data_IF_167551554812
#
_entry.id   IF_167551554812
#
_cell.length_a   1.000
_cell.length_b   1.000
_cell.length_c   1.000
_cell.angle_alpha   90.00
_cell.angle_beta   90.00
_cell.angle_gamma   90.00
#
_symmetry.space_group_name_H-M   'P 1'
#
loop_
_entity.id
_entity.type
_entity.pdbx_description
1 polymer ?
#
# COMPACT_ATOMS: atom_id res chain seq x y z
N UNK A 1 23.29 17.30 -4.99
CA UNK A 1 22.88 17.06 -6.16
C UNK A 1 23.35 16.66 -7.67
N UNK A 2 24.76 15.84 -7.24
CA UNK A 2 25.46 15.14 -8.16
C UNK A 2 24.33 13.65 -8.26
N UNK A 3 24.30 12.96 -7.18
CA UNK A 3 23.88 11.92 -6.43
C UNK A 3 22.62 11.59 -7.28
N UNK A 4 21.69 12.74 -7.05
CA UNK A 4 20.27 12.90 -7.34
C UNK A 4 20.05 12.74 -8.86
N UNK A 5 20.82 13.44 -9.74
CA UNK A 5 21.00 13.19 -10.87
C UNK A 5 21.42 11.68 -11.39
N UNK A 6 22.11 11.24 -10.77
CA UNK A 6 22.50 9.92 -10.81
C UNK A 6 21.62 8.92 -10.39
N UNK A 7 20.75 9.31 -9.41
CA UNK A 7 19.31 8.49 -9.02
C UNK A 7 18.48 9.09 -10.40
N UNK A 8 18.19 9.61 -10.81
CA UNK A 8 17.27 9.94 -12.34
C UNK A 8 17.84 9.40 -13.27
N UNK A 9 18.47 9.03 -13.58
CA UNK A 9 19.58 8.39 -14.71
C UNK A 9 19.17 7.04 -14.60
N UNK A 10 19.71 6.34 -13.53
CA UNK A 10 19.53 5.31 -12.98
C UNK A 10 17.79 4.86 -13.65
N UNK A 11 17.12 5.66 -12.51
CA UNK A 11 14.89 5.36 -13.24
C UNK A 11 15.18 5.27 -14.88
N UNK A 12 15.55 6.52 -15.26
CA UNK A 12 15.33 6.47 -16.59
C UNK A 12 15.57 5.26 -17.44
N UNK A 13 16.81 4.59 -17.30
CA UNK A 13 17.30 3.66 -17.97
C UNK A 13 16.49 2.40 -17.34
N UNK A 14 16.22 2.44 -16.48
CA UNK A 14 14.92 1.33 -15.81
C UNK A 14 13.53 1.40 -16.46
N UNK A 15 13.22 2.54 -17.03
CA UNK A 15 12.15 2.70 -17.87
C UNK A 15 11.42 3.18 -16.75
N UNK A 16 11.23 3.76 -15.23
CA UNK A 16 10.67 3.90 -14.69
C UNK A 16 9.95 5.32 -14.37
N UNK A 17 10.94 6.18 -15.02
CA UNK A 17 10.85 7.48 -14.83
C UNK A 17 11.37 8.40 -16.75
N UNK A 18 10.47 9.04 -16.87
CA UNK A 18 9.91 9.50 -18.64
C UNK A 18 9.64 10.12 -19.23
N UNK A 19 9.25 11.07 -18.14
CA UNK A 19 8.84 12.43 -18.49
C UNK A 19 9.81 13.43 -17.82
N UNK A 20 10.45 14.15 -19.17
CA UNK A 20 11.74 14.81 -19.04
C UNK A 20 12.05 15.95 -17.87
N UNK A 21 10.78 16.38 -17.59
CA UNK A 21 9.91 17.52 -16.44
C UNK A 21 10.00 15.95 -15.10
N UNK A 22 9.63 15.42 -14.78
CA UNK A 22 9.49 14.50 -13.72
C UNK A 22 11.44 14.09 -13.73
N UNK A 23 12.06 13.72 -14.92
CA UNK A 23 13.58 13.60 -14.51
C UNK A 23 14.31 14.88 -14.09
N UNK A 24 13.36 16.06 -14.71
CA UNK A 24 14.26 17.28 -13.88
C UNK A 24 14.05 17.40 -12.31
N UNK A 25 12.89 16.98 -11.53
CA UNK A 25 12.13 17.17 -10.51
C UNK A 25 13.16 16.30 -9.96
N UNK A 26 13.57 15.09 -9.85
CA UNK A 26 14.12 13.81 -9.24
C UNK A 26 15.76 14.34 -9.20
N UNK A 27 16.29 14.89 -10.07
CA UNK A 27 17.11 15.54 -10.74
C UNK A 27 17.76 16.66 -9.58
N UNK A 28 16.85 17.74 -9.39
CA UNK A 28 16.70 18.69 -8.95
C UNK A 28 16.11 18.55 -7.25
N UNK A 29 15.99 17.09 -7.08
CA UNK A 29 14.98 16.98 -5.62
C UNK A 29 16.71 16.58 -4.90
N UNK A 30 17.67 17.04 -3.66
CA UNK A 30 18.37 15.95 -3.28
C UNK A 30 17.56 15.25 -1.81
N UNK A 31 17.28 13.94 -2.24
CA UNK A 31 16.76 12.51 -1.35
C UNK A 31 17.21 12.85 0.26
N UNK A 32 18.69 12.74 0.42
CA UNK A 32 19.14 13.13 1.47
C UNK A 32 18.86 14.11 2.70
N UNK A 33 18.66 15.21 1.94
CA UNK A 33 18.21 15.97 2.76
C UNK A 33 16.62 15.64 3.92
N UNK A 34 15.86 14.74 2.61
CA UNK A 34 14.31 14.44 2.98
C UNK A 34 14.14 13.13 4.18
N UNK A 35 15.42 12.41 4.13
CA UNK A 35 16.35 11.03 4.66
C UNK A 35 17.09 11.03 5.36
N UNK A 36 17.40 11.81 6.73
CA UNK A 36 17.87 12.11 7.39
C UNK A 36 18.82 10.83 7.95
N UNK A 37 17.47 10.17 8.31
CA UNK A 37 17.66 8.64 8.89
C UNK A 37 17.04 7.68 8.81
N UNK A 38 16.86 6.21 8.87
CA UNK A 38 16.69 5.69 8.53
C UNK A 38 16.80 4.25 8.61
N UNK A 39 16.04 3.03 8.39
CA UNK A 39 16.46 1.74 8.84
C UNK A 39 16.45 0.94 7.73
N UNK A 40 16.66 0.07 7.42
CA UNK A 40 16.75 -1.21 6.02
C UNK A 40 15.93 -2.44 6.64
N UNK A 41 14.39 -2.60 6.01
CA UNK A 41 13.47 -3.26 6.89
C UNK A 41 13.27 -3.07 8.21
N UNK A 42 12.72 -4.24 8.79
CA UNK A 42 12.27 -4.14 10.30
C UNK A 42 12.88 -4.02 11.20
N UNK A 43 14.33 -5.05 10.99
CA UNK A 43 15.25 -5.65 11.59
C UNK A 43 16.98 -5.56 11.12
N UNK A 44 16.65 -4.53 10.26
CA UNK A 44 18.38 -4.02 9.79
C UNK A 44 18.85 -3.26 9.87
N UNK A 45 20.15 -3.50 9.93
CA UNK A 45 21.07 -1.92 9.74
C UNK A 45 20.13 -0.10 9.92
N UNK A 46 20.23 0.35 11.08
CA UNK A 46 20.00 1.97 10.98
C UNK A 46 21.04 3.41 10.40
N UNK A 47 20.87 3.88 9.54
CA UNK A 47 21.62 4.76 8.82
C UNK A 47 21.42 6.18 9.51
N UNK A 48 22.04 7.06 9.41
CA UNK A 48 21.70 8.43 9.61
C UNK A 48 23.07 9.14 8.96
N UNK A 49 22.41 10.54 8.79
CA UNK A 49 23.61 11.52 8.26
C UNK A 49 24.43 12.00 9.10
N UNK A 50 24.48 11.62 10.58
CA UNK A 50 25.14 12.41 11.33
C UNK A 50 26.52 11.44 11.57
N UNK A 51 26.18 10.20 10.90
CA UNK A 51 26.70 9.05 11.23
C UNK A 51 28.46 8.86 10.45
N UNK A 52 29.25 8.44 10.90
CA UNK A 52 30.66 8.48 10.52
C UNK A 52 30.49 7.61 9.22
N UNK A 53 29.99 6.97 9.46
CA UNK A 53 29.92 6.21 8.12
C UNK A 53 28.51 7.05 6.58
N UNK A 54 28.94 7.89 6.99
CA UNK A 54 28.31 9.19 5.75
C UNK A 54 28.18 8.42 4.16
N UNK A 55 29.52 7.81 3.03
CA UNK A 55 29.01 6.98 2.29
C UNK A 55 28.38 5.95 2.38
N UNK A 56 28.41 5.17 3.48
CA UNK A 56 27.12 4.10 3.06
C UNK A 56 25.67 4.54 3.33
N UNK A 57 25.57 5.51 4.36
CA UNK A 57 24.50 6.57 4.21
C UNK A 57 23.78 6.74 3.03
N UNK A 58 24.67 7.60 2.58
CA UNK A 58 24.50 8.53 1.12
C UNK A 58 24.03 7.42 0.00
N UNK A 59 24.81 5.78 0.10
CA UNK A 59 24.36 5.17 -0.95
C UNK A 59 23.16 4.18 -0.80
N UNK A 60 23.09 4.35 0.49
CA UNK A 60 21.35 3.23 0.68
C UNK A 60 20.24 4.66 0.32
N UNK A 61 20.67 6.01 0.78
CA UNK A 61 19.46 7.24 0.27
C UNK A 61 19.25 6.49 -1.31
N UNK A 62 20.43 6.91 -2.55
CA UNK A 62 19.59 7.32 -3.33
C UNK A 62 20.08 5.05 -4.03
N UNK A 63 19.85 4.65 -3.38
CA UNK A 63 19.30 3.14 -3.55
C UNK A 63 18.39 3.02 -4.13
N UNK A 64 17.56 1.99 -4.65
CA UNK A 64 16.47 2.00 -5.15
C UNK A 64 15.25 0.85 -4.49
N UNK A 65 15.69 1.15 -3.13
CA UNK A 65 14.63 0.30 -1.79
C UNK A 65 13.66 1.00 -0.88
N UNK A 66 12.47 0.87 -0.41
CA UNK A 66 12.14 1.40 0.49
C UNK A 66 13.04 1.41 1.82
N UNK A 67 13.24 2.91 2.94
CA UNK A 67 13.83 2.85 3.82
C UNK A 67 12.59 3.67 4.65
N UNK A 68 12.62 2.84 5.90
CA UNK A 68 11.99 2.69 6.91
C UNK A 68 12.38 3.92 7.85
N UNK A 69 11.55 5.07 8.03
CA UNK A 69 11.52 6.56 8.67
C UNK A 69 11.41 6.77 10.10
N UNK A 70 10.53 6.14 10.06
CA UNK A 70 9.71 5.69 11.79
C UNK A 70 9.08 4.50 12.16
N UNK A 71 9.52 3.96 13.38
CA UNK A 71 8.60 2.99 13.91
C UNK A 71 8.09 3.18 15.39
N UNK A 72 7.07 2.94 15.97
CA UNK A 72 6.68 2.56 16.83
C UNK A 72 6.30 1.33 17.91
N UNK A 73 6.52 1.36 19.40
CA UNK A 73 6.51 0.11 19.88
C UNK A 73 5.38 -0.25 19.28
N UNK A 74 4.85 -1.78 19.39
CA UNK A 74 3.82 -2.18 19.82
C UNK A 74 3.12 -2.12 20.83
N UNK A 75 1.67 -1.70 20.81
CA UNK A 75 0.85 -1.42 21.57
C UNK A 75 0.93 -2.38 23.00
N UNK A 76 1.01 -3.92 22.62
CA UNK A 76 1.33 -4.37 23.92
C UNK A 76 2.59 -5.18 24.90
N UNK A 77 3.25 -3.86 24.26
CA UNK A 77 4.52 -4.36 24.90
C UNK A 77 5.58 -5.07 24.50
N UNK A 78 5.08 -5.90 23.15
CA UNK A 78 5.72 -6.92 22.60
C UNK A 78 7.48 -6.67 22.51
N UNK A 79 8.25 -7.99 22.25
CA UNK A 79 9.74 -7.87 22.53
C UNK A 79 10.19 -8.49 21.63
N UNK A 80 11.41 -8.24 20.84
CA UNK A 80 12.19 -9.45 20.21
C UNK A 80 12.67 -10.44 20.88
N UNK A 81 13.46 -11.83 20.36
CA UNK A 81 13.69 -12.84 20.98
C UNK A 81 15.03 -12.38 21.84
N UNK A 82 15.80 -11.10 21.27
CA UNK A 82 16.87 -10.58 22.31
C UNK A 82 16.20 -9.34 23.57
N UNK A 83 15.10 -9.04 23.50
CA UNK A 83 14.50 -8.59 24.68
C UNK A 83 14.34 -7.25 24.05
N UNK A 84 14.24 -6.73 23.10
CA UNK A 84 13.77 -4.83 22.82
C UNK A 84 12.93 -4.71 21.82
N UNK A 85 11.76 -3.89 22.56
CA UNK A 85 10.92 -3.78 21.95
C UNK A 85 10.58 -3.94 20.45
N UNK A 86 9.03 -4.85 20.11
CA UNK A 86 9.08 -4.99 18.48
C UNK A 86 8.19 -3.85 18.02
N UNK A 87 9.29 -3.35 17.20
CA UNK A 87 8.41 -1.75 16.32
C UNK A 87 7.91 -2.54 15.58
N UNK A 88 6.56 -1.63 15.14
CA UNK A 88 5.95 -1.50 14.03
C UNK A 88 6.65 -0.33 13.23
N UNK A 89 6.48 -0.32 12.20
CA UNK A 89 7.15 0.49 10.89
C UNK A 89 5.25 1.61 10.59
N UNK A 90 5.90 2.65 10.89
CA UNK A 90 4.60 3.62 10.36
C UNK A 90 4.81 5.05 9.92
N UNK A 91 6.26 4.84 8.79
CA UNK A 91 6.73 5.94 8.11
C UNK A 91 7.70 5.11 7.28
N UNK A 92 7.95 5.67 5.91
CA UNK A 92 9.05 5.14 4.96
C UNK A 92 9.11 5.68 3.84
N UNK A 93 10.46 6.43 3.61
CA UNK A 93 10.62 7.26 2.25
C UNK A 93 10.45 5.43 0.88
N UNK A 94 8.98 5.67 0.16
CA UNK A 94 9.10 4.58 -1.03
C UNK A 94 10.36 4.63 -2.01
N UNK A 95 10.63 3.21 -2.09
CA UNK A 95 11.63 3.37 -3.43
C UNK A 95 11.23 4.32 -4.57
N UNK A 96 12.48 4.63 -4.77
CA UNK A 96 12.53 6.09 -5.91
C UNK A 96 11.79 5.38 -7.13
N UNK A 97 11.90 4.14 -7.54
CA UNK A 97 11.14 3.75 -9.20
C UNK A 97 9.80 3.11 -8.82
N UNK A 98 9.30 2.94 -7.52
CA UNK A 98 7.42 2.87 -7.60
C UNK A 98 7.28 4.09 -7.82
N UNK A 99 7.98 5.03 -6.71
CA UNK A 99 7.31 6.35 -6.50
C UNK A 99 7.66 6.84 -8.04
N UNK A 100 8.61 6.93 -8.99
CA UNK A 100 8.37 7.94 -9.94
C UNK A 100 7.64 7.12 -10.64
N UNK A 101 7.42 5.84 -10.97
CA UNK A 101 6.28 5.10 -11.76
C UNK A 101 4.64 5.70 -11.37
N UNK A 102 4.88 5.78 -10.65
CA UNK A 102 3.28 6.31 -9.84
C UNK A 102 2.97 7.74 -9.73
N UNK A 103 4.11 8.48 -9.92
CA UNK A 103 3.83 10.11 -10.44
C UNK A 103 3.82 9.94 -11.90
N UNK A 104 4.46 8.99 -13.08
CA UNK A 104 4.02 9.08 -14.23
C UNK A 104 2.91 8.59 -14.42
N UNK A 105 1.98 7.76 -13.72
CA UNK A 105 0.24 7.11 -13.56
C UNK A 105 -0.57 8.25 -13.19
N UNK A 106 0.25 9.22 -12.38
CA UNK A 106 -0.60 10.58 -11.71
C UNK A 106 -0.82 11.17 -12.88
N UNK A 107 -0.11 11.35 -14.20
CA UNK A 107 -0.06 12.32 -15.41
C UNK A 107 -0.41 13.75 -14.70
N UNK A 108 -0.02 14.50 -14.27
CA UNK A 108 0.38 15.70 -13.38
C UNK A 108 0.27 16.82 -14.98
N UNK A 109 -0.19 17.66 -14.92
CA UNK A 109 0.00 18.79 -15.97
C UNK A 109 -0.01 20.40 -15.32
N UNK A 110 0.28 21.31 -15.26
CA UNK A 110 0.64 22.64 -15.13
C UNK A 110 -0.11 23.20 -15.08
N UNK A 111 -0.70 23.58 -13.80
CA UNK A 111 -1.85 24.70 -13.22
C UNK A 111 -2.76 22.81 -12.30
N UNK A 112 -2.78 22.15 -12.41
CA UNK A 112 -3.12 20.98 -11.89
C UNK A 112 -2.97 21.48 -10.18
N UNK A 113 -4.23 21.25 -9.57
CA UNK A 113 -4.14 20.89 -7.89
C UNK A 113 -3.74 19.49 -7.32
N UNK A 114 -2.76 19.46 -6.36
CA UNK A 114 -2.70 17.81 -6.30
C UNK A 114 -2.61 17.49 -4.88
N UNK A 115 -3.68 17.03 -4.49
CA UNK A 115 -3.36 16.11 -2.97
C UNK A 115 -2.66 15.02 -3.02
N UNK A 116 -1.45 14.97 -2.11
CA UNK A 116 -0.95 13.43 -1.91
C UNK A 116 -1.25 13.49 -0.35
N UNK A 117 -1.43 12.09 -0.19
CA UNK A 117 -2.36 11.57 1.06
C UNK A 117 -1.32 10.57 1.48
N UNK A 118 0.01 11.08 2.77
CA UNK A 118 0.92 10.45 3.33
C UNK A 118 2.37 11.25 3.18
N UNK A 119 2.41 12.47 4.27
CA UNK A 119 3.50 13.91 3.66
C UNK A 119 5.04 12.75 3.83
N UNK A 120 4.68 12.36 5.13
CA UNK A 120 6.08 11.40 5.40
C UNK A 120 7.40 12.14 5.50
N UNK A 121 8.06 11.83 4.64
CA UNK A 121 9.42 12.59 5.03
C UNK A 121 9.44 14.25 4.04
N UNK A 122 8.37 14.30 3.24
CA UNK A 122 8.40 15.35 2.47
C UNK A 122 8.92 15.08 1.38
N UNK A 123 9.71 13.91 0.77
CA UNK A 123 10.78 14.04 -0.12
C UNK A 123 9.54 14.52 -1.84
N UNK A 124 8.36 13.45 -1.70
CA UNK A 124 7.16 13.30 -2.77
C UNK A 124 6.77 14.93 -2.85
N UNK A 125 6.25 15.19 -1.50
CA UNK A 125 5.93 17.07 -1.83
C UNK A 125 6.46 17.55 -2.50
N UNK A 126 8.10 17.65 -2.03
CA UNK A 126 8.96 17.59 -2.87
C UNK A 126 9.25 17.84 -4.37
N UNK A 127 8.97 16.48 -4.88
CA UNK A 127 8.98 15.87 -6.32
C UNK A 127 7.49 17.09 -7.05
N UNK A 128 6.47 16.58 -6.42
CA UNK A 128 5.45 17.17 -6.84
C UNK A 128 5.41 19.12 -6.51
N UNK A 129 6.14 19.79 -5.90
CA UNK A 129 6.05 21.21 -5.73
C UNK A 129 6.90 21.92 -6.70
N UNK A 130 8.20 20.88 -7.29
CA UNK A 130 9.11 20.85 -8.47
C UNK A 130 8.31 21.15 -9.63
N UNK A 131 7.42 19.90 -9.89
CA UNK A 131 6.80 19.64 -10.76
C UNK A 131 5.41 20.19 -11.30
N UNK A 132 4.10 21.35 -9.89
CA UNK A 132 3.81 21.94 -10.69
C UNK A 132 3.40 23.35 -9.43
N UNK A 133 3.94 23.73 -8.98
CA UNK A 133 4.39 24.48 -8.24
C UNK A 133 3.91 24.10 -6.73
N UNK A 134 4.66 24.78 -6.02
CA UNK A 134 4.18 24.70 -4.50
C UNK A 134 3.03 24.95 -3.76
N UNK A 135 2.12 25.93 -4.74
CA UNK A 135 0.94 26.81 -4.40
C UNK A 135 -0.12 25.74 -4.76
N UNK A 136 -0.18 25.03 -5.58
CA UNK A 136 -0.66 23.36 -6.01
C UNK A 136 -0.57 22.31 -5.47
N UNK A 137 -0.03 22.05 -4.04
CA UNK A 137 0.18 21.10 -3.73
C UNK A 137 -0.32 21.29 -2.45
N UNK A 138 -1.07 20.00 -2.06
CA UNK A 138 -1.56 20.02 -0.36
C UNK A 138 -0.80 18.27 -0.26
N UNK A 139 -0.28 17.85 0.81
CA UNK A 139 0.03 16.95 1.56
C UNK A 139 -0.18 16.96 3.26
N UNK A 140 -0.62 15.65 3.35
CA UNK A 140 -1.97 15.64 4.38
C UNK A 140 -0.93 14.12 5.09
N UNK A 141 -0.55 14.23 6.49
CA UNK A 141 -0.09 12.84 6.98
C UNK A 141 -0.64 13.21 8.70
N UNK A 142 -1.15 11.99 8.93
CA UNK A 142 -1.70 11.66 10.43
C UNK A 142 -0.72 12.04 11.57
N UNK A 143 0.10 12.22 11.29
CA UNK A 143 1.42 12.50 12.27
C UNK A 143 1.82 13.75 12.63
N UNK A 144 1.65 14.67 13.58
CA UNK A 144 1.75 15.95 13.14
C UNK A 144 3.38 16.00 13.17
N UNK A 145 4.23 15.47 13.93
CA UNK A 145 5.73 15.21 14.04
C UNK A 145 6.49 15.19 12.62
N UNK A 146 5.84 14.31 12.18
CA UNK A 146 6.23 14.32 10.33
C UNK A 146 5.99 15.59 9.56
N UNK A 147 4.27 15.93 9.93
CA UNK A 147 4.14 17.30 8.77
C UNK A 147 4.87 18.41 9.16
N UNK A 148 5.90 18.61 10.92
CA UNK A 148 7.12 19.78 10.96
C UNK A 148 7.68 19.42 10.17
N UNK A 149 8.46 17.98 10.58
CA UNK A 149 9.56 17.66 9.61
C UNK A 149 9.41 18.34 8.30
N UNK A 150 8.54 17.61 7.70
CA UNK A 150 8.47 18.06 5.93
C UNK A 150 8.66 19.24 6.02
N UNK A 151 7.71 19.88 6.83
CA UNK A 151 7.77 21.80 6.82
C UNK A 151 8.92 22.43 6.77
N UNK A 152 9.96 21.84 7.68
CA UNK A 152 11.37 22.61 8.03
C UNK A 152 12.11 22.13 6.40
N UNK A 153 12.06 20.82 6.10
CA UNK A 153 13.03 19.92 5.04
C UNK A 153 12.33 21.02 3.61
N UNK A 154 10.82 20.95 3.01
CA UNK A 154 10.95 21.78 2.11
C UNK A 154 10.92 23.10 2.66
N UNK A 155 11.22 24.08 3.35
CA UNK A 155 11.23 25.26 3.64
C UNK A 155 12.78 25.28 3.38
N UNK A 156 13.72 24.89 3.84
CA UNK A 156 15.27 24.72 3.71
C UNK A 156 15.31 25.28 1.97
N UNK A 157 14.38 24.11 0.98
CA UNK A 157 14.11 24.39 -0.35
C UNK A 157 13.58 24.96 -0.80
N UNK A 158 13.09 26.18 -0.42
CA UNK A 158 12.18 27.48 -0.99
C UNK A 158 10.76 26.72 -1.40
N UNK A 159 10.51 25.73 -1.08
CA UNK A 159 8.82 25.52 -0.95
C UNK A 159 8.02 25.73 0.42
N UNK A 160 7.14 25.81 0.01
CA UNK A 160 5.59 26.25 1.16
C UNK A 160 4.62 25.65 0.42
N UNK A 161 4.30 24.73 -0.14
CA UNK A 161 3.44 23.89 0.41
C UNK A 161 1.76 24.16 1.35
N UNK A 162 0.74 23.34 1.00
CA UNK A 162 -0.19 23.06 2.17
C UNK A 162 0.36 21.86 2.59
N UNK A 163 0.45 21.95 4.45
CA UNK A 163 0.92 20.82 4.93
C UNK A 163 0.06 20.68 6.09
N UNK A 164 -0.63 19.18 5.69
CA UNK A 164 -2.12 19.16 7.41
C UNK A 164 -1.82 18.36 7.88
N UNK A 165 -1.93 18.01 9.26
CA UNK A 165 -2.14 17.19 10.10
C UNK A 165 -3.50 16.85 10.01
N UNK A 166 -3.67 15.39 9.93
CA UNK A 166 -5.21 15.04 9.83
C UNK A 166 -5.16 13.83 9.11
N UNK A 167 -6.60 13.25 9.73
CA UNK A 167 -6.89 12.06 8.71
C UNK A 167 -7.06 11.78 6.92
N UNK A 168 -6.09 11.64 6.27
CA UNK A 168 -5.70 11.48 4.75
C UNK A 168 -6.76 11.12 4.03
N UNK A 169 -7.86 10.16 5.41
CA UNK A 169 -8.82 9.24 4.62
C UNK A 169 -10.16 10.27 4.18
N UNK A 170 -10.15 11.18 4.92
CA UNK A 170 -11.37 12.58 4.82
C UNK A 170 -10.40 13.45 3.85
N UNK A 171 -9.46 13.34 3.12
CA UNK A 171 -8.85 14.31 2.42
C UNK A 171 -8.50 15.98 3.00
N UNK A 172 -8.70 17.04 2.12
CA UNK A 172 -8.46 18.24 2.77
C UNK A 172 -9.39 19.45 2.20
N UNK A 173 -10.61 19.32 2.35
CA UNK A 173 -11.84 20.00 1.50
C UNK A 173 -11.15 21.63 1.58
N UNK A 174 -10.56 22.02 2.33
CA UNK A 174 -10.55 23.56 2.53
C UNK A 174 -9.18 24.15 1.73
N UNK A 175 -8.92 23.31 0.98
CA UNK A 175 -7.74 23.03 0.10
C UNK A 175 -7.91 23.17 -1.59
N UNK A 176 -9.49 21.97 -1.33
CA UNK A 176 -9.71 21.58 -2.77
C UNK A 176 -10.72 22.63 -3.72
N UNK A 177 -11.16 22.29 -5.00
CA UNK A 177 -10.81 20.77 -5.44
C UNK A 177 -9.50 20.45 -6.05
N UNK A 178 -9.38 18.61 -6.17
CA UNK A 178 -8.17 18.20 -6.63
C UNK A 178 -8.12 17.94 -8.39
N UNK A 179 -7.51 18.08 -9.44
CA UNK A 179 -7.17 17.42 -10.39
C UNK A 179 -6.48 15.65 -10.18
N UNK A 180 -5.44 15.78 -9.13
CA UNK A 180 -4.98 14.93 -8.94
C UNK A 180 -5.11 14.61 -6.93
N UNK A 181 -5.44 12.97 -7.26
CA UNK A 181 -4.94 12.64 -5.76
C UNK A 181 -4.14 11.59 -5.80
N UNK A 182 -2.82 11.46 -4.97
CA UNK A 182 -1.91 10.50 -4.98
C UNK A 182 -2.20 9.76 -3.13
N UNK A 183 -2.16 8.54 -3.01
CA UNK A 183 -1.99 7.89 -2.12
C UNK A 183 -0.83 7.26 -1.77
N UNK A 184 0.33 7.56 -0.67
CA UNK A 184 1.80 7.02 -0.66
C UNK A 184 1.57 6.31 0.87
N UNK A 185 -0.11 6.06 1.34
CA UNK A 185 -0.38 4.61 1.98
C UNK A 185 -1.56 4.03 1.89
N UNK A 186 -1.63 2.89 2.32
CA UNK A 186 -2.45 2.10 1.49
C UNK A 186 -3.87 2.04 2.29
N UNK A 187 -4.92 1.84 1.57
CA UNK A 187 -6.50 1.97 1.86
C UNK A 187 -7.31 0.86 1.43
N UNK A 188 -7.90 0.48 2.07
CA UNK A 188 -9.17 -0.61 1.77
C UNK A 188 -10.09 -0.38 0.60
N UNK A 189 -10.61 0.59 0.41
CA UNK A 189 -11.40 1.23 -0.70
C UNK A 189 -10.63 2.59 -0.67
N UNK A 190 -11.64 3.11 -1.85
CA UNK A 190 -11.18 4.09 -2.18
C UNK A 190 -12.14 5.45 -0.97
N UNK A 191 -12.02 6.54 -0.29
CA UNK A 191 -12.32 7.07 0.95
C UNK A 191 -13.79 7.50 -0.04
N UNK A 192 -14.72 7.85 0.41
CA UNK A 192 -15.51 9.22 -0.52
C UNK A 192 -15.23 10.30 -0.17
N UNK A 193 -14.64 10.74 0.80
CA UNK A 193 -14.18 11.94 0.84
C UNK A 193 -12.75 12.62 -0.15
N UNK A 194 -12.43 11.81 -0.71
CA UNK A 194 -11.56 12.24 -2.09
C UNK A 194 -11.90 11.84 -3.13
N UNK A 195 -12.96 11.26 -3.46
CA UNK A 195 -14.02 11.53 -4.37
C UNK A 195 -15.43 12.90 -4.94
N UNK A 196 -15.22 13.22 -3.50
CA UNK A 196 -15.85 14.53 -3.26
C UNK A 196 -15.21 15.88 -3.26
N UNK A 197 -13.89 15.46 -3.63
CA UNK A 197 -13.31 16.48 -3.56
C UNK A 197 -12.18 16.63 -4.79
N UNK A 198 -12.69 15.92 -6.26
CA UNK A 198 -12.08 15.73 -7.17
C UNK A 198 -12.67 17.33 -8.25
N UNK A 199 -12.21 17.55 -8.72
CA UNK A 199 -12.52 18.45 -10.06
C UNK A 199 -12.24 17.83 -11.76
N UNK A 200 -13.15 18.41 -12.33
CA UNK A 200 -13.30 18.41 -13.82
C UNK A 200 -12.93 16.49 -13.92
N UNK A 201 -11.54 16.99 -14.86
CA UNK A 201 -10.63 15.30 -14.92
C UNK A 201 -9.83 14.69 -14.20
N UNK A 202 -10.12 14.43 -13.22
CA UNK A 202 -9.71 13.72 -11.78
C UNK A 202 -8.64 12.56 -12.30
N UNK A 203 -7.11 12.28 -12.02
CA UNK A 203 -6.87 11.03 -11.79
C UNK A 203 -6.74 10.85 -10.40
N UNK A 204 -6.38 9.39 -9.60
CA UNK A 204 -6.35 9.01 -8.58
C UNK A 204 -5.26 7.78 -8.82
N UNK A 205 -4.38 8.00 -8.23
CA UNK A 205 -3.51 6.78 -8.10
C UNK A 205 -3.27 6.70 -6.63
N UNK A 206 -3.39 4.94 -6.39
CA UNK A 206 -3.98 4.72 -4.93
C UNK A 206 -3.24 3.36 -4.70
N UNK A 207 -3.21 2.82 -3.21
CA UNK A 207 -2.42 1.47 -2.95
C UNK A 207 -3.87 0.98 -2.26
N UNK A 208 -4.90 0.00 -2.94
CA UNK A 208 -5.51 -0.34 -2.65
C UNK A 208 -5.02 -2.22 -2.32
N UNK A 209 -5.39 -2.19 -0.99
CA UNK A 209 -4.84 -3.65 -0.35
C UNK A 209 -5.54 -4.33 0.44
N UNK A 210 -5.56 -6.11 0.45
CA UNK A 210 -6.32 -6.25 1.89
C UNK A 210 -4.93 -7.08 2.35
N UNK A 211 -5.01 -8.10 3.45
CA UNK A 211 -4.39 -8.63 4.43
C UNK A 211 -3.81 -9.62 3.34
N UNK A 212 -4.00 -10.77 2.15
CA UNK A 212 -3.31 -11.28 1.74
C UNK A 212 -2.73 -11.36 0.75
N UNK A 213 -2.90 -10.00 -0.06
CA UNK A 213 -2.16 -9.39 -1.00
C UNK A 213 -1.74 -7.58 -1.09
N UNK A 214 -0.56 -7.04 -1.20
CA UNK A 214 -0.26 -6.11 -0.97
C UNK A 214 0.27 -5.48 -1.51
N UNK A 215 0.31 -5.71 -3.00
CA UNK A 215 1.06 -5.16 -4.20
C UNK A 215 -0.07 -4.07 -4.84
N UNK A 216 -1.25 -3.90 -4.71
CA UNK A 216 -2.19 -3.89 -5.51
C UNK A 216 -2.75 -2.58 -6.05
N UNK A 217 -1.10 -1.79 -6.69
CA UNK A 217 -1.26 -0.18 -7.07
C UNK A 217 -2.30 0.19 -8.04
N UNK A 218 -3.41 1.23 -7.85
CA UNK A 218 -4.35 1.33 -9.35
C UNK A 218 -4.50 2.37 -9.22
N UNK A 219 -5.09 3.16 -10.75
CA UNK A 219 -5.23 4.58 -11.42
C UNK A 219 -6.73 4.55 -11.83
N UNK A 220 -7.13 5.54 -11.01
CA UNK A 220 -8.43 5.77 -11.39
C UNK A 220 -8.76 7.32 -11.70
N UNK A 221 -9.65 7.07 -12.78
CA UNK A 221 -9.97 8.66 -13.47
C UNK A 221 -11.99 8.71 -13.94
N UNK A 222 -12.47 9.74 -13.67
CA UNK A 222 -13.63 9.96 -14.04
C UNK A 222 -13.88 10.20 -15.76
N UNK A 223 -14.54 8.65 -16.04
CA UNK A 223 -14.84 8.58 -17.62
C UNK A 223 -16.58 9.63 -17.33
N UNK A 224 -16.00 10.51 -18.51
CA UNK A 224 -17.43 11.43 -18.81
C UNK A 224 -17.57 12.24 -17.74
N UNK A 225 -18.89 12.68 -17.92
CA UNK A 225 -19.80 13.31 -16.79
C UNK A 225 -20.18 12.49 -15.84
N UNK A 226 -19.71 11.20 -15.44
CA UNK A 226 -20.33 10.06 -14.70
C UNK A 226 -19.69 11.27 -13.19
N UNK A 227 -19.95 10.23 -12.53
CA UNK A 227 -20.58 10.49 -10.70
C UNK A 227 -18.95 9.61 -10.24
N UNK A 228 -18.65 8.28 -11.07
CA UNK A 228 -18.05 7.34 -10.63
C UNK A 228 -16.67 7.78 -11.27
N UNK A 229 -15.61 7.18 -9.79
CA UNK A 229 -14.61 6.75 -10.75
C UNK A 229 -13.98 5.55 -11.14
N UNK A 230 -13.40 5.26 -12.50
CA UNK A 230 -12.97 3.98 -13.09
C UNK A 230 -12.01 4.16 -13.12
N UNK A 231 -11.23 2.63 -13.41
CA UNK A 231 -9.78 2.30 -13.58
C UNK A 231 -8.96 0.94 -13.33
N UNK A 232 -8.07 0.77 -13.99
CA UNK A 232 -7.27 -0.71 -13.41
C UNK A 232 -6.27 -0.48 -12.18
N UNK A 233 -5.69 -2.03 -11.67
CA UNK A 233 -4.63 -2.18 -11.15
C UNK A 233 -3.66 -1.75 -12.41
N UNK A 234 -2.42 -1.38 -12.06
CA UNK A 234 -1.31 -1.15 -12.30
C UNK A 234 -0.67 -3.13 -11.94
N UNK A 235 0.00 -3.42 -13.16
CA UNK A 235 1.48 -4.40 -12.84
C UNK A 235 2.49 -3.99 -12.35
N UNK A 236 2.00 -2.82 -10.81
CA UNK A 236 2.82 -2.71 -10.44
C UNK A 236 2.95 -2.96 -8.93
N UNK A 237 4.06 -3.49 -8.08
CA UNK A 237 3.86 -3.93 -6.45
C UNK A 237 4.01 -2.82 -5.51
N UNK A 238 3.78 -2.07 -4.86
CA UNK A 238 4.03 -1.73 -3.74
C UNK A 238 3.55 -1.76 -2.27
N UNK A 239 4.13 -2.13 -1.53
CA UNK A 239 4.10 -2.65 -0.11
C UNK A 239 3.33 -1.50 1.33
N UNK A 240 3.23 -0.42 0.48
CA UNK A 240 2.44 0.49 1.55
C UNK A 240 2.31 0.54 2.92
N UNK A 241 2.14 0.89 3.74
CA UNK A 241 1.99 0.89 5.32
C UNK A 241 0.54 1.45 5.19
N UNK A 242 -0.55 0.59 6.13
CA UNK A 242 -1.68 1.03 6.07
C UNK A 242 -2.21 2.47 6.69
N UNK A 243 -2.95 3.32 5.99
CA UNK A 243 -3.29 4.32 6.33
C UNK A 243 -4.10 4.16 8.00
N UNK A 244 -3.80 4.81 9.43
CA UNK A 244 -4.23 4.23 10.18
C UNK A 244 -5.02 4.68 10.70
N UNK A 245 -5.72 4.33 11.67
CA UNK A 245 -6.90 5.36 12.59
C UNK A 245 -6.28 6.05 13.66
N UNK A 246 -5.42 6.32 14.05
CA UNK A 246 -4.83 7.33 15.20
C UNK A 246 -3.34 7.28 15.17
N UNK A 247 -2.87 8.29 15.36
CA UNK A 247 -1.27 8.24 15.27
C UNK A 247 -0.71 7.73 16.08
N UNK A 248 -1.20 7.47 17.53
CA UNK A 248 -0.69 6.14 18.34
C UNK A 248 -0.86 4.90 18.69
N UNK A 249 -1.49 4.66 17.82
CA UNK A 249 -1.93 3.91 17.48
C UNK A 249 -1.49 2.67 15.79
N UNK A 250 -0.41 2.22 16.11
CA UNK A 250 0.33 1.30 14.94
C UNK A 250 -0.32 0.27 14.15
N UNK A 251 -1.10 -0.40 14.87
CA UNK A 251 -1.69 -1.25 14.26
C UNK A 251 -2.50 -1.20 13.10
N UNK A 252 -2.78 -1.81 12.26
CA UNK A 252 -3.73 -1.82 10.70
C UNK A 252 -5.13 -1.71 11.71
N UNK A 253 -5.75 -0.70 10.65
CA UNK A 253 -7.51 -0.35 11.54
C UNK A 253 -8.39 -1.42 11.29
N UNK A 254 -8.50 -2.54 11.13
CA UNK A 254 -8.82 -3.88 10.96
C UNK A 254 -8.11 -5.10 12.07
N UNK A 255 -7.39 -4.78 12.32
CA UNK A 255 -6.94 -5.28 13.54
C UNK A 255 -7.84 -5.37 15.13
N UNK A 256 -8.68 -6.49 14.83
CA UNK A 256 -9.14 -7.08 15.99
C UNK A 256 -8.05 -8.18 16.97
N UNK A 257 -7.83 -7.89 17.87
CA UNK A 257 -7.73 -9.18 18.86
C UNK A 257 -8.36 -10.10 18.73
N UNK A 258 -7.58 -11.79 18.25
CA UNK A 258 -8.08 -12.90 17.76
C UNK A 258 -9.95 -13.12 19.18
N UNK A 259 -11.08 -12.97 18.42
CA UNK A 259 -11.67 -13.09 19.33
C UNK A 259 -12.15 -14.86 19.25
N UNK A 260 -11.29 -15.13 20.26
CA UNK A 260 -11.78 -17.19 20.10
C UNK A 260 -13.33 -17.30 20.10
N UNK A 261 -14.39 -17.57 19.29
CA UNK A 261 -15.60 -17.07 19.62
C UNK A 261 -16.54 -18.41 18.44
N UNK A 262 -16.34 -19.55 19.01
CA UNK A 262 -16.58 -20.76 18.16
C UNK A 262 -16.24 -22.08 19.05
N UNK A 263 -16.80 -23.05 19.28
CA UNK A 263 -16.70 -24.54 19.65
C UNK A 263 -17.25 -25.58 18.40
N UNK A 264 -17.25 -24.80 17.04
CA UNK A 264 -17.30 -25.17 15.94
C UNK A 264 -15.81 -25.82 15.21
N UNK A 265 -16.05 -26.95 15.08
CA UNK A 265 -14.61 -27.70 14.34
C UNK A 265 -14.97 -28.59 13.00
N UNK A 266 -14.74 -28.46 12.34
CA UNK A 266 -14.84 -29.29 10.87
C UNK A 266 -13.58 -29.89 10.32
N UNK A 267 -13.92 -30.94 10.51
CA UNK A 267 -12.14 -32.03 9.39
C UNK A 267 -12.68 -32.41 8.24
N UNK A 268 -12.10 -31.92 7.51
CA UNK A 268 -11.69 -32.27 5.63
C UNK A 268 -9.98 -32.70 5.26
N UNK A 269 -9.96 -33.07 4.09
CA UNK A 269 -8.57 -32.78 3.29
C UNK A 269 -8.89 -32.55 1.93
N UNK A 270 -7.72 -31.71 1.72
CA UNK A 270 -7.26 -30.96 0.82
C UNK A 270 -6.93 -31.54 -0.06
N UNK A 271 -6.53 -31.75 -1.94
CA UNK A 271 -5.12 -32.23 -2.67
C UNK A 271 -4.44 -30.24 -2.75
N UNK A 272 -5.12 -29.34 -2.37
CA UNK A 272 -4.43 -28.42 -2.82
C UNK A 272 -3.18 -28.25 -2.00
N UNK A 273 -1.79 -27.90 -2.68
CA UNK A 273 -0.61 -27.53 -1.67
C UNK A 273 -0.49 -26.59 -1.31
N UNK A 274 -0.71 -26.10 0.02
CA UNK A 274 -0.84 -24.30 1.00
C UNK A 274 0.69 -23.79 0.66
N UNK A 275 1.89 -24.76 -0.24
CA UNK A 275 3.05 -24.11 -0.08
C UNK A 275 2.69 -23.12 -1.53
N UNK A 276 1.60 -23.83 -2.43
CA UNK A 276 1.88 -23.11 -4.29
C UNK A 276 0.96 -21.61 -3.52
N UNK A 277 -0.06 -21.47 -2.75
CA UNK A 277 -0.88 -20.79 -2.49
C UNK A 277 -0.50 -19.72 -1.58
N UNK A 278 0.42 -20.13 -0.71
CA UNK A 278 0.67 -18.77 -0.07
C UNK A 278 2.02 -18.21 -0.98
N UNK A 279 2.78 -19.08 -2.17
CA UNK A 279 3.83 -18.66 -3.03
C UNK A 279 2.66 -17.38 -3.96
N UNK A 280 1.65 -17.60 -4.18
CA UNK A 280 1.18 -17.35 -5.47
C UNK A 280 0.29 -15.80 -4.81
N UNK A 281 0.46 -14.71 -5.42
CA UNK A 281 0.26 -13.08 -5.11
C UNK A 281 -1.25 -13.02 -6.17
N UNK A 282 -1.27 -13.49 -6.94
CA UNK A 282 -1.99 -13.29 -8.03
C UNK A 282 -3.44 -14.35 -6.92
N UNK A 283 -3.38 -15.60 -6.82
CA UNK A 283 -4.33 -16.68 -6.20
C UNK A 283 -4.41 -15.21 -5.03
N UNK A 284 -3.92 -14.79 -3.90
CA UNK A 284 -4.11 -14.07 -2.59
C UNK A 284 -4.77 -13.38 -2.93
N UNK A 285 -4.69 -12.38 -3.89
CA UNK A 285 -5.43 -11.26 -4.24
C UNK A 285 -6.96 -11.51 -4.46
N UNK A 286 -7.18 -12.35 -5.68
CA UNK A 286 -8.04 -13.41 -5.75
C UNK A 286 -9.09 -13.76 -4.45
N UNK A 287 -8.37 -14.37 -3.19
CA UNK A 287 -8.76 -14.84 -2.44
C UNK A 287 -9.24 -13.75 -1.37
N UNK A 288 -8.65 -12.59 -1.57
CA UNK A 288 -8.53 -11.46 -0.55
C UNK A 288 -10.31 -11.04 -0.56
N UNK A 289 -10.58 -10.95 -2.46
CA UNK A 289 -11.77 -10.66 -2.89
C UNK A 289 -13.12 -11.50 -2.80
N UNK A 290 -12.72 -13.16 -2.65
CA UNK A 290 -13.48 -13.53 -2.23
C UNK A 290 -14.20 -14.60 -0.50
N UNK A 291 -12.65 -13.74 0.26
CA UNK A 291 -13.06 -14.30 1.67
C UNK A 291 -12.74 -12.53 2.49
N UNK A 292 -14.24 -11.66 2.58
CA UNK A 292 -14.22 -11.18 3.33
C UNK A 292 -13.65 -10.91 4.97
N UNK A 293 -12.69 -10.32 5.20
CA UNK A 293 -12.41 -10.06 6.78
C UNK A 293 -11.33 -11.08 6.87
N UNK A 294 -10.20 -11.41 5.59
CA UNK A 294 -9.01 -11.86 5.66
C UNK A 294 -7.89 -11.27 6.62
N UNK A 295 -7.27 -12.05 7.20
CA UNK A 295 -5.87 -11.46 7.91
C UNK A 295 -4.71 -11.43 8.03
N UNK A 296 -4.50 -12.98 7.61
CA UNK A 296 -3.70 -13.41 7.27
C UNK A 296 -3.58 -14.91 6.95
N UNK A 297 -2.44 -15.41 5.67
CA UNK A 297 -2.32 -16.76 4.95
C UNK A 297 -1.18 -17.72 5.50
N UNK A 298 -0.54 -17.98 6.40
CA UNK A 298 0.95 -18.17 6.76
C UNK A 298 1.56 -19.63 6.51
N UNK A 299 2.42 -19.98 6.94
CA UNK A 299 2.73 -21.65 7.17
C UNK A 299 3.81 -21.11 8.23
N UNK A 300 4.05 -22.58 9.18
CA UNK A 300 4.83 -22.71 10.36
C UNK A 300 5.74 -23.67 9.91
N UNK A 301 5.94 -24.01 8.77
CA UNK A 301 6.52 -25.66 8.46
C UNK A 301 6.18 -26.80 8.47
N UNK A 302 5.15 -27.20 9.18
CA UNK A 302 4.31 -28.26 9.45
C UNK A 302 2.60 -28.06 9.22
N UNK A 303 2.36 -26.58 9.71
CA UNK A 303 1.05 -25.91 9.13
C UNK A 303 0.50 -24.93 8.42
N UNK A 304 -0.15 -25.05 7.54
CA UNK A 304 -0.42 -23.42 6.74
C UNK A 304 -1.76 -23.29 7.70
N UNK A 305 -1.88 -21.52 7.94
CA UNK A 305 -3.04 -21.23 8.59
C UNK A 305 -3.48 -20.24 7.98
N UNK A 306 -4.96 -19.70 8.08
CA UNK A 306 -5.28 -18.88 7.40
C UNK A 306 -6.35 -18.70 8.40
N UNK A 307 -6.60 -17.13 8.84
CA UNK A 307 -7.29 -16.28 9.95
C UNK A 307 -7.79 -15.20 9.10
N UNK A 308 -9.25 -15.49 9.38
CA UNK A 308 -10.35 -14.07 9.57
C UNK A 308 -10.56 -13.30 10.51
N UNK A 309 -11.44 -11.92 10.71
CA UNK A 309 -11.45 -11.08 12.04
C UNK A 309 -12.85 -11.74 12.45
N UNK A 310 -13.69 -12.37 11.90
CA UNK A 310 -14.63 -13.54 12.41
C UNK A 310 -14.42 -14.43 13.69
N UNK A 311 -13.18 -14.46 13.25
CA UNK A 311 -12.20 -15.78 14.54
C UNK A 311 -12.09 -17.20 13.26
N UNK A 312 -13.12 -17.21 12.43
CA UNK A 312 -12.83 -18.25 11.71
C UNK A 312 -11.38 -18.55 11.48
N UNK A 313 -11.14 -19.96 11.04
CA UNK A 313 -9.24 -20.23 11.05
C UNK A 313 -9.42 -21.63 9.99
N UNK A 314 -8.56 -21.76 9.72
CA UNK A 314 -8.42 -22.81 8.78
C UNK A 314 -6.97 -23.47 9.10
N UNK A 315 -6.44 -24.90 9.21
CA UNK A 315 -5.54 -25.38 9.51
C UNK A 315 -5.20 -26.53 8.78
N UNK A 316 -3.82 -26.28 7.96
CA UNK A 316 -3.74 -27.51 6.56
C UNK A 316 -2.31 -27.81 6.84
N UNK A 317 -2.38 -28.98 7.06
CA UNK A 317 -1.06 -29.74 7.16
C UNK A 317 -0.17 -29.91 5.80
N UNK A 318 1.18 -29.25 5.90
CA UNK A 318 2.06 -29.12 4.89
C UNK A 318 2.32 -30.22 3.93
N UNK A 319 2.54 -31.44 4.56
CA UNK A 319 2.87 -33.12 4.38
C UNK A 319 1.60 -33.22 4.10
N UNK A 320 1.11 -33.91 2.61
CA UNK A 320 0.33 -34.78 2.27
C UNK A 320 0.38 -36.13 3.30
N UNK A 321 -0.66 -36.67 3.28
CA UNK A 321 -0.92 -37.99 3.71
C UNK A 321 -0.26 -39.07 2.39
N UNK A 322 -0.76 -40.13 2.99
CA UNK A 322 -0.32 -41.64 1.66
C UNK A 322 -1.25 -41.66 0.16
N UNK A 323 -2.54 -41.04 0.29
CA UNK A 323 -3.23 -40.66 -1.19
C UNK A 323 -3.75 -39.39 -1.49
N UNK A 324 -1.98 -38.86 -1.00
CA UNK A 324 -1.66 -37.38 -1.58
C UNK A 324 -2.72 -36.34 -0.99
N UNK A 325 -3.58 -36.42 -0.48
CA UNK A 325 -4.35 -34.84 0.54
C UNK A 325 -3.70 -35.05 1.82
N UNK A 326 -4.35 -33.46 1.79
CA UNK A 326 -3.71 -32.95 3.89
C UNK A 326 -4.86 -33.10 4.25
N UNK A 327 -4.61 -33.47 5.50
CA UNK A 327 -5.97 -33.04 6.50
C UNK A 327 -5.79 -31.36 6.47
N UNK A 328 -7.26 -31.06 6.55
CA UNK A 328 -7.45 -29.73 7.08
C UNK A 328 -8.62 -29.71 8.47
N UNK A 329 -7.94 -29.36 9.08
CA UNK A 329 -9.02 -28.78 10.67
C UNK A 329 -9.92 -27.02 10.05
N UNK A 330 -11.12 -26.98 9.82
CA UNK A 330 -11.53 -25.51 10.61
C UNK A 330 -12.19 -25.25 11.51
N UNK A 331 -11.99 -24.34 12.19
CA UNK A 331 -12.45 -23.27 13.54
C UNK A 331 -13.26 -22.44 13.05
N UNK A 332 -14.54 -21.86 14.04
CA UNK A 332 -15.43 -20.88 14.16
C UNK A 332 -16.54 -21.17 13.17
N UNK A 333 -17.30 -19.69 12.78
CA UNK A 333 -18.54 -19.34 12.46
C UNK A 333 -18.32 -20.02 10.81
N UNK A 334 -17.37 -20.15 9.92
CA UNK A 334 -17.32 -20.30 8.69
C UNK A 334 -16.26 -21.37 8.52
N UNK A 335 -16.37 -22.05 7.53
CA UNK A 335 -15.57 -23.08 6.43
C UNK A 335 -14.61 -22.28 5.45
N UNK A 336 -13.39 -22.02 6.18
CA UNK A 336 -12.57 -20.49 5.23
C UNK A 336 -12.28 -21.17 3.99
N UNK A 337 -11.58 -22.61 4.36
CA UNK A 337 -11.02 -23.27 3.42
C UNK A 337 -11.84 -23.91 2.06
N UNK A 338 -13.04 -24.33 2.81
CA UNK A 338 -13.88 -24.25 1.50
C UNK A 338 -13.75 -23.02 0.29
N UNK A 339 -13.67 -22.21 0.93
CA UNK A 339 -13.64 -20.72 -0.03
C UNK A 339 -12.49 -20.82 -0.71
N UNK A 340 -11.38 -21.14 -0.25
CA UNK A 340 -9.79 -21.65 -0.94
C UNK A 340 -10.25 -22.29 -1.86
N UNK A 341 -10.48 -23.72 -1.68
CA UNK A 341 -10.85 -24.69 -2.85
C UNK A 341 -11.55 -23.77 -3.78
N UNK A 342 -13.17 -23.19 -3.73
CA UNK A 342 -13.24 -22.74 -4.65
C UNK A 342 -12.57 -21.56 -5.10
N UNK A 343 -12.04 -20.52 -4.38
CA UNK A 343 -11.12 -20.01 -5.35
C UNK A 343 -9.91 -20.43 -6.27
N UNK A 344 -9.38 -21.86 -6.25
CA UNK A 344 -8.16 -22.44 -6.56
C UNK A 344 -9.47 -22.95 -8.00
N UNK A 345 -10.61 -23.54 -7.82
CA UNK A 345 -11.20 -24.08 -9.01
C UNK A 345 -11.72 -22.41 -10.00
N UNK A 346 -12.05 -21.33 -9.56
CA UNK A 346 -12.14 -20.29 -10.58
C UNK A 346 -10.80 -20.06 -10.68
N UNK A 347 -9.98 -20.19 -10.65
CA UNK A 347 -8.36 -19.65 -11.03
C UNK A 347 -8.09 -20.72 -12.03
N UNK A 348 -8.19 -21.49 -11.67
CA UNK A 348 -8.36 -22.51 -12.93
C UNK A 348 -9.07 -22.41 -14.04
N UNK A 349 -10.03 -21.68 -13.89
CA UNK A 349 -11.59 -21.90 -15.17
C UNK A 349 -10.87 -20.48 -15.60
N UNK A 350 -10.71 -19.76 -15.18
CA UNK A 350 -10.13 -18.00 -15.62
C UNK A 350 -8.84 -18.27 -16.43
N UNK A 351 -7.96 -18.92 -15.88
CA UNK A 351 -6.49 -18.92 -16.42
C UNK A 351 -5.91 -17.91 -15.88
N UNK A 352 -4.56 -17.86 -15.99
CA UNK A 352 -3.86 -16.43 -15.61
C UNK A 352 -4.29 -15.06 -15.45
N UNK A 353 -4.36 -14.51 -13.82
CA UNK A 353 -4.99 -13.72 -13.15
C UNK A 353 -4.49 -12.71 -12.67
N UNK A 354 -3.41 -12.02 -13.45
CA UNK A 354 -2.29 -10.48 -13.45
C UNK A 354 -3.11 -9.70 -12.94
N UNK A 355 -2.92 -9.08 -12.12
CA UNK A 355 -3.34 -7.28 -10.97
C UNK A 355 -4.03 -6.82 -12.23
N UNK A 356 -3.44 -6.65 -13.78
CA UNK A 356 -3.70 -5.69 -14.70
C UNK A 356 -5.16 -6.14 -15.23
N UNK A 357 -5.37 -7.13 -15.08
CA UNK A 357 -7.42 -7.78 -15.33
C UNK A 357 -8.34 -6.91 -14.58
N UNK A 358 -7.91 -6.99 -13.13
CA UNK A 358 -8.78 -6.33 -12.35
C UNK A 358 -8.74 -4.85 -12.44
N UNK A 359 -9.97 -4.18 -12.55
CA UNK A 359 -10.20 -3.24 -12.19
C UNK A 359 -11.32 -2.51 -10.83
N UNK A 360 -11.40 -1.15 -10.81
CA UNK A 360 -11.91 -0.61 -9.68
C UNK A 360 -13.29 0.27 -9.69
N UNK A 361 -14.35 0.22 -9.54
CA UNK A 361 -15.07 1.46 -9.84
C UNK A 361 -15.57 1.49 -8.03
N UNK A 362 -15.23 3.33 -8.19
CA UNK A 362 -15.69 4.08 -7.36
C UNK A 362 -16.59 4.97 -6.97
N UNK A 363 -17.92 5.12 -6.21
CA UNK A 363 -18.56 6.32 -6.22
C UNK A 363 -18.88 5.84 -4.80
N UNK A 364 -19.98 7.50 -4.80
CA UNK A 364 -20.28 7.83 -2.99
C UNK A 364 -20.98 7.21 -2.55
N UNK A 365 -21.74 6.28 -3.91
CA UNK A 365 -22.79 4.99 -3.26
C UNK A 365 -22.08 3.55 -3.55
N UNK A 366 -21.32 3.44 -4.12
CA UNK A 366 -21.07 2.00 -4.52
C UNK A 366 -19.34 1.91 -5.00
N UNK A 367 -19.09 0.56 -4.39
CA UNK A 367 -17.23 0.46 -4.72
C UNK A 367 -16.98 -1.39 -4.80
N UNK A 368 -16.47 -1.66 -5.90
CA UNK A 368 -16.35 -2.65 -5.81
C UNK A 368 -14.96 -3.22 -6.89
N UNK A 369 -14.36 -3.69 -6.81
CA UNK A 369 -12.97 -4.41 -7.86
C UNK A 369 -14.30 -5.20 -8.64
N UNK A 370 -13.84 -5.37 -10.01
CA UNK A 370 -13.86 -6.22 -11.08
C UNK A 370 -13.01 -7.12 -11.96
N UNK A 371 -13.11 -7.98 -12.21
CA UNK A 371 -12.56 -8.56 -13.47
C UNK A 371 -13.09 -8.14 -15.02
N UNK A 372 -11.81 -8.09 -15.62
CA UNK A 372 -11.73 -7.79 -17.08
C UNK A 372 -12.94 -6.33 -17.36
N UNK A 373 -13.71 -6.40 -16.93
CA UNK A 373 -14.74 -4.90 -17.43
C UNK A 373 -15.48 -4.63 -15.86
N UNK A 374 -16.13 -3.22 -15.59
CA UNK A 374 -16.71 -3.39 -14.72
C UNK A 374 -18.25 -3.76 -14.62
N UNK A 375 -18.83 -4.06 -16.18
CA UNK A 375 -20.17 -4.64 -16.28
C UNK A 375 -19.76 -6.31 -16.28
N UNK A 376 -19.17 -6.83 -16.67
CA UNK A 376 -18.80 -8.45 -16.05
C UNK A 376 -19.29 -9.28 -15.33
N UNK A 377 -19.18 -10.42 -15.35
CA UNK A 377 -19.61 -11.36 -14.40
C UNK A 377 -18.97 -11.55 -13.15
N UNK A 378 -18.09 -10.95 -13.05
CA UNK A 378 -17.42 -11.15 -11.91
C UNK A 378 -16.99 -10.20 -10.80
N UNK A 379 -17.41 -9.19 -10.15
CA UNK A 379 -17.36 -8.24 -8.90
C UNK A 379 -17.47 -8.46 -7.63
N UNK A 380 -16.88 -7.77 -6.99
CA UNK A 380 -16.36 -8.03 -5.47
C UNK A 380 -16.72 -6.56 -4.69
N UNK A 381 -17.42 -6.01 -3.73
CA UNK A 381 -17.46 -5.10 -3.06
C UNK A 381 -16.57 -4.72 -2.32
N UNK A 382 -16.34 -3.39 -1.91
CA UNK A 382 -15.22 -2.91 -1.50
C UNK A 382 -15.94 -2.48 0.31
N UNK A 383 -15.24 -2.31 1.28
CA UNK A 383 -13.84 -2.87 1.56
C UNK A 383 -13.57 -4.10 1.31
N UNK A 384 -11.92 -4.73 1.26
CA UNK A 384 -11.54 -5.62 1.16
C UNK A 384 -11.09 -6.03 2.29
N UNK A 385 -10.95 -5.62 3.53
CA UNK A 385 -10.81 -5.71 4.62
C UNK A 385 -12.12 -5.75 6.21
#
# INVERSE_FOLDING_TARGET
MALARSLATRLTQAGDLRDPRWIEAFSATPRHVFVPRFRLGTDGPEYSADDVQRTAWLAEVYSDKPLTTQSKPHPDGLTTVDGLPFRIPTSSSTSPGLMARMLEMLDVRDGHRVLEIGTGTGYNAALLCHRVGAENVVSVDLDPDLVDLARRRLADFGYRPALVAGDGALGVAEHGPYDRIIATAAVADIPPAWIDQLSGSPKVVANLRGELSTGAVCVLARPDSSAELTGRFAALEGHFMWARPAVDNPLRPHQSPPSHRGSLVFHGRTALDPADLIGDDDFRFLLQLQLSGAESFYSTGETATLLTSDGSRAEVRMRPESDGRRPVVQYGPRRIWDTVEATAALSRDLGRLTLDRYGVTASRSARFVWLDGPDGAYRWPLPLV
#
